data_IF_860196009926
#
_entry.id   IF_860196009926
#
_cell.length_a   1.000
_cell.length_b   1.000
_cell.length_c   1.000
_cell.angle_alpha   90.00
_cell.angle_beta   90.00
_cell.angle_gamma   90.00
#
_symmetry.space_group_name_H-M   'P 1'
#
loop_
_entity.id
_entity.type
_entity.pdbx_description
1 polymer ?
#
# COMPACT_ATOMS: atom_id res chain seq x y z
N UNK A 1 2.29 25.25 -17.58
CA UNK A 1 2.43 23.77 -17.89
C UNK A 1 1.01 22.97 -17.64
N UNK A 2 1.05 22.54 -18.75
CA UNK A 2 -0.36 21.59 -18.54
C UNK A 2 -0.17 20.64 -17.77
N UNK A 3 -1.05 20.48 -16.60
CA UNK A 3 -1.55 19.34 -15.46
C UNK A 3 -1.50 18.23 -16.66
N UNK A 4 0.01 17.31 -16.32
CA UNK A 4 -0.54 16.07 -17.44
C UNK A 4 -1.69 15.34 -16.57
N UNK A 5 -2.48 14.87 -17.35
CA UNK A 5 -3.93 14.30 -16.58
C UNK A 5 -3.68 12.95 -16.56
N UNK A 6 -2.93 12.43 -15.11
CA UNK A 6 -2.94 11.20 -14.72
C UNK A 6 -4.09 10.26 -15.27
N UNK A 7 -3.98 9.25 -15.96
CA UNK A 7 -4.97 8.42 -17.31
C UNK A 7 -5.52 7.53 -15.87
N UNK A 8 -6.11 7.97 -14.87
CA UNK A 8 -6.74 7.14 -13.94
C UNK A 8 -7.70 5.71 -14.62
N UNK A 9 -7.96 5.88 -15.67
CA UNK A 9 -8.89 4.86 -16.34
C UNK A 9 -7.96 3.95 -16.29
N UNK A 10 -7.00 3.41 -17.15
CA UNK A 10 -6.14 2.66 -17.53
C UNK A 10 -5.40 2.04 -16.23
N UNK A 11 -5.31 2.80 -15.16
CA UNK A 11 -4.40 2.30 -13.76
C UNK A 11 -5.46 1.51 -13.05
N UNK A 12 -6.79 1.86 -13.15
CA UNK A 12 -7.28 0.67 -12.88
C UNK A 12 -7.55 -0.26 -13.65
N UNK A 13 -7.58 0.06 -14.53
CA UNK A 13 -7.83 -1.26 -15.73
C UNK A 13 -6.66 -2.60 -14.81
N UNK A 14 -5.41 -1.93 -14.93
CA UNK A 14 -4.07 -2.48 -14.71
C UNK A 14 -4.15 -3.11 -13.21
N UNK A 15 -4.48 -2.26 -12.58
CA UNK A 15 -5.30 -3.07 -11.24
C UNK A 15 -6.01 -4.63 -11.22
N UNK A 16 -7.17 -4.00 -12.26
CA UNK A 16 -8.27 -5.35 -12.03
C UNK A 16 -7.79 -6.31 -12.59
N UNK A 17 -6.42 -6.02 -13.45
CA UNK A 17 -6.01 -7.46 -13.95
C UNK A 17 -4.99 -8.38 -13.41
N UNK A 18 -4.02 -7.39 -12.46
CA UNK A 18 -3.35 -8.33 -11.66
C UNK A 18 -3.99 -8.56 -10.13
N UNK A 19 -5.04 -7.85 -9.40
CA UNK A 19 -4.95 -8.25 -8.30
C UNK A 19 -6.47 -8.70 -8.26
N UNK A 20 -7.57 -8.61 -8.98
CA UNK A 20 -8.98 -8.70 -9.63
C UNK A 20 -9.09 -10.47 -8.58
N UNK A 21 -8.18 -11.13 -8.68
CA UNK A 21 -8.27 -12.57 -8.20
C UNK A 21 -8.53 -12.31 -6.46
N UNK A 22 -7.04 -11.33 -6.17
CA UNK A 22 -7.33 -11.56 -4.53
C UNK A 22 -8.46 -10.46 -3.77
N UNK A 23 -8.87 -9.56 -4.55
CA UNK A 23 -9.76 -8.46 -4.17
C UNK A 23 -11.25 -9.11 -3.99
N UNK A 24 -11.04 -10.35 -4.95
CA UNK A 24 -12.51 -11.15 -4.98
C UNK A 24 -12.34 -12.73 -4.27
N UNK A 25 -11.23 -12.79 -3.84
CA UNK A 25 -10.76 -14.54 -3.51
C UNK A 25 -11.31 -15.57 -4.23
N UNK A 26 -11.24 -15.14 -5.93
CA UNK A 26 -12.09 -16.05 -7.11
C UNK A 26 -10.93 -16.00 -7.87
N UNK A 27 -10.65 -17.17 -8.25
CA UNK A 27 -9.67 -16.97 -9.60
C UNK A 27 -10.28 -16.15 -10.66
N UNK A 28 -9.61 -15.39 -11.65
CA UNK A 28 -10.40 -14.90 -13.23
C UNK A 28 -9.97 -15.48 -14.25
N UNK A 29 -10.99 -16.30 -14.94
CA UNK A 29 -10.26 -17.50 -15.95
C UNK A 29 -10.41 -16.14 -17.50
N UNK A 30 -11.27 -15.42 -17.33
CA UNK A 30 -11.39 -14.69 -18.33
C UNK A 30 -11.47 -12.98 -18.16
N UNK A 31 -10.64 -11.74 -18.06
CA UNK A 31 -10.49 -10.74 -17.88
C UNK A 31 -10.55 -9.46 -19.28
N UNK A 32 -11.35 -8.95 -19.65
CA UNK A 32 -11.35 -8.05 -21.08
C UNK A 32 -11.89 -6.64 -20.42
N UNK A 33 -10.83 -5.80 -20.84
CA UNK A 33 -10.96 -4.70 -20.74
C UNK A 33 -11.83 -3.94 -22.30
N UNK A 34 -12.72 -3.05 -21.72
CA UNK A 34 -13.42 -2.03 -22.61
C UNK A 34 -14.13 -3.32 -23.15
N UNK A 35 -15.18 -3.97 -22.59
CA UNK A 35 -16.07 -5.09 -23.53
C UNK A 35 -16.46 -4.15 -24.65
N UNK A 36 -16.58 -5.14 -25.26
CA UNK A 36 -17.94 -3.95 -26.78
C UNK A 36 -17.92 -5.54 -27.55
N UNK A 37 -19.59 -5.60 -27.55
CA UNK A 37 -20.12 -6.81 -28.50
C UNK A 37 -21.13 -5.42 -29.34
N UNK A 38 -22.25 -4.55 -28.14
CA UNK A 38 -22.53 -3.78 -28.95
C UNK A 38 -22.83 -1.94 -28.04
N UNK A 39 -22.07 -2.19 -26.70
CA UNK A 39 -22.02 -0.94 -26.03
C UNK A 39 -20.15 -1.50 -25.10
N UNK A 40 -19.78 -0.21 -24.57
CA UNK A 40 -18.94 -0.29 -23.90
C UNK A 40 -18.95 -0.17 -22.32
N UNK A 41 -18.30 -1.47 -22.04
CA UNK A 41 -18.13 -1.52 -20.17
C UNK A 41 -17.00 -1.38 -19.74
N UNK A 42 -16.74 -0.58 -18.57
CA UNK A 42 -15.15 -0.51 -18.12
C UNK A 42 -14.15 -1.70 -17.93
N UNK A 43 -14.77 -2.73 -17.23
CA UNK A 43 -14.05 -4.11 -17.17
C UNK A 43 -15.39 -5.11 -16.86
N UNK A 44 -14.89 -6.44 -17.88
CA UNK A 44 -15.91 -7.38 -17.66
C UNK A 44 -14.96 -8.40 -17.36
N UNK A 45 -15.26 -9.74 -16.30
CA UNK A 45 -14.81 -10.78 -15.87
C UNK A 45 -15.60 -12.04 -15.83
N UNK A 46 -14.89 -13.27 -15.99
CA UNK A 46 -15.49 -14.46 -15.81
C UNK A 46 -14.56 -14.94 -14.65
N UNK A 47 -15.27 -14.81 -13.21
CA UNK A 47 -14.78 -15.57 -12.14
C UNK A 47 -15.17 -16.85 -12.06
N UNK A 48 -14.21 -17.80 -11.89
CA UNK A 48 -13.90 -19.17 -11.88
C UNK A 48 -14.21 -19.73 -10.11
N UNK A 49 -13.41 -21.03 -9.92
CA UNK A 49 -13.26 -21.51 -8.88
C UNK A 49 -13.00 -20.25 -7.32
N UNK A 50 -12.92 -20.27 -6.48
CA UNK A 50 -12.57 -19.62 -5.08
C UNK A 50 -10.96 -20.05 -4.94
N UNK A 51 -10.20 -19.27 -4.67
CA UNK A 51 -8.94 -19.43 -4.04
C UNK A 51 -8.67 -19.87 -2.84
N UNK A 52 -7.88 -20.66 -2.46
CA UNK A 52 -7.17 -21.46 -1.49
C UNK A 52 -7.44 -20.02 -0.09
N UNK A 53 -7.90 -20.32 1.41
CA UNK A 53 -8.24 -19.23 1.83
C UNK A 53 -8.91 -18.11 2.00
N UNK A 54 -9.96 -18.14 0.51
CA UNK A 54 -10.70 -17.02 0.46
C UNK A 54 -12.04 -17.02 1.53
N UNK A 55 -11.96 -17.99 2.17
CA UNK A 55 -12.91 -17.98 3.02
C UNK A 55 -12.65 -17.33 4.08
N UNK A 56 -11.48 -17.16 4.69
CA UNK A 56 -10.73 -16.02 5.87
C UNK A 56 -11.37 -15.10 6.35
N UNK A 57 -12.41 -15.19 7.47
CA UNK A 57 -13.23 -13.79 7.44
C UNK A 57 -12.40 -12.77 8.39
N UNK A 58 -11.10 -12.98 8.48
CA UNK A 58 -10.52 -11.90 8.63
C UNK A 58 -10.36 -11.41 7.68
N UNK A 59 -10.10 -11.75 6.92
CA UNK A 59 -9.73 -10.43 5.18
C UNK A 59 -11.28 -10.37 4.72
N UNK A 60 -11.03 -8.97 5.05
CA UNK A 60 -12.09 -7.68 4.22
C UNK A 60 -12.03 -7.90 2.76
N UNK A 61 -12.46 -8.39 1.65
CA UNK A 61 -12.69 -8.24 0.50
C UNK A 61 -13.65 -7.47 -0.11
N UNK A 62 -13.30 -6.28 -1.16
CA UNK A 62 -13.93 -5.29 -1.59
C UNK A 62 -15.05 -6.14 -2.70
N UNK A 63 -14.53 -7.26 -3.16
CA UNK A 63 -15.61 -8.16 -4.11
C UNK A 63 -15.53 -9.07 -4.40
N UNK A 64 -15.60 -9.50 -2.97
CA UNK A 64 -16.37 -10.57 -2.52
C UNK A 64 -17.92 -11.83 -2.84
N UNK A 65 -18.95 -10.79 -3.37
CA UNK A 65 -20.07 -10.73 -4.01
C UNK A 65 -20.07 -10.66 -5.43
N UNK A 66 -18.57 -11.55 -6.07
CA UNK A 66 -18.66 -11.80 -7.53
C UNK A 66 -18.95 -13.01 -7.54
N UNK A 67 -20.32 -12.97 -8.68
CA UNK A 67 -21.03 -14.41 -9.21
C UNK A 67 -20.07 -14.64 -10.34
N UNK A 68 -20.73 -15.55 -10.80
CA UNK A 68 -19.69 -16.05 -12.36
C UNK A 68 -19.42 -14.97 -13.20
N UNK A 69 -20.40 -14.13 -13.51
CA UNK A 69 -20.22 -13.02 -14.72
C UNK A 69 -19.82 -12.20 -13.72
N UNK A 70 -18.88 -11.07 -13.82
CA UNK A 70 -18.62 -9.60 -13.41
C UNK A 70 -18.96 -8.56 -14.26
N UNK A 71 -19.43 -7.02 -14.15
CA UNK A 71 -19.00 -6.18 -14.71
C UNK A 71 -18.54 -5.11 -13.50
N UNK A 72 -17.62 -4.16 -13.83
CA UNK A 72 -17.50 -3.48 -12.98
C UNK A 72 -17.08 -2.16 -13.70
N UNK A 73 -17.61 -1.07 -13.32
CA UNK A 73 -18.05 0.08 -13.91
C UNK A 73 -17.17 0.98 -12.79
N UNK A 74 -16.20 1.94 -13.56
CA UNK A 74 -15.68 3.11 -12.84
C UNK A 74 -15.76 4.33 -13.21
N UNK A 75 -16.17 5.34 -12.06
CA UNK A 75 -16.76 6.94 -11.86
C UNK A 75 -15.22 7.42 -11.63
N UNK A 76 -14.68 8.02 -12.20
CA UNK A 76 -13.28 8.99 -12.19
C UNK A 76 -13.34 9.58 -10.96
N UNK A 77 -12.14 10.12 -10.06
CA UNK A 77 -11.80 10.56 -9.44
C UNK A 77 -12.53 11.94 -8.63
N UNK A 78 -12.87 12.68 -10.04
CA UNK A 78 -13.36 13.95 -10.37
C UNK A 78 -15.06 14.40 -10.24
N UNK A 79 -15.65 12.74 -10.01
CA UNK A 79 -17.25 13.48 -10.62
C UNK A 79 -17.80 11.93 -9.30
N UNK A 80 -18.91 12.64 -9.05
CA UNK A 80 -19.90 12.62 -8.46
C UNK A 80 -21.02 11.14 -9.50
N UNK A 81 -21.15 9.89 -8.82
CA UNK A 81 -22.61 8.80 -9.69
C UNK A 81 -23.41 9.41 -9.38
N UNK A 82 -24.04 10.05 -10.92
CA UNK A 82 -25.44 10.64 -10.93
C UNK A 82 -26.53 9.92 -11.11
N UNK A 83 -27.63 9.64 -10.62
CA UNK A 83 -28.62 9.03 -10.97
C UNK A 83 -28.80 8.45 -12.86
N UNK A 84 -28.57 9.61 -13.34
CA UNK A 84 -28.67 9.03 -15.33
C UNK A 84 -27.59 8.15 -15.22
N UNK A 85 -26.27 7.87 -14.78
CA UNK A 85 -25.06 7.28 -14.72
C UNK A 85 -25.75 5.95 -14.59
N UNK A 86 -25.77 5.86 -12.96
CA UNK A 86 -26.35 4.47 -12.47
C UNK A 86 -27.23 4.19 -13.16
N UNK A 87 -28.60 4.45 -13.71
CA UNK A 87 -29.37 3.96 -14.39
C UNK A 87 -28.65 3.75 -15.87
N UNK A 88 -28.06 4.31 -16.77
CA UNK A 88 -27.48 3.53 -17.93
C UNK A 88 -26.41 2.77 -17.62
N UNK A 89 -26.08 2.50 -16.42
CA UNK A 89 -24.83 1.53 -16.44
C UNK A 89 -25.66 0.27 -16.17
N UNK A 90 -26.85 0.33 -15.25
CA UNK A 90 -27.80 -0.92 -15.06
C UNK A 90 -28.33 -1.26 -16.69
N UNK A 91 -28.66 -0.19 -17.00
CA UNK A 91 -29.28 -1.08 -18.58
C UNK A 91 -27.91 -1.66 -19.65
N UNK A 92 -26.88 -0.97 -19.28
CA UNK A 92 -25.89 -1.54 -20.23
C UNK A 92 -25.61 -3.11 -19.29
N UNK A 93 -25.78 -3.41 -17.79
CA UNK A 93 -25.64 -4.99 -17.70
C UNK A 93 -26.73 -5.90 -18.21
N UNK A 94 -28.23 -5.33 -17.91
CA UNK A 94 -28.93 -5.92 -18.39
C UNK A 94 -29.25 -6.47 -19.77
N UNK A 95 -28.38 -5.56 -20.99
CA UNK A 95 -28.54 -6.11 -22.44
C UNK A 95 -27.18 -6.84 -22.12
N UNK A 96 -26.06 -6.45 -21.25
CA UNK A 96 -25.16 -8.18 -21.13
C UNK A 96 -25.65 -9.32 -20.73
N UNK A 97 -26.72 -9.46 -19.86
CA UNK A 97 -27.44 -10.35 -19.53
C UNK A 97 -28.18 -11.59 -20.94
N UNK A 98 -28.66 -10.88 -21.77
CA UNK A 98 -29.25 -11.32 -22.81
C UNK A 98 -28.68 -11.21 -24.21
N UNK A 99 -26.82 -10.50 -24.45
CA UNK A 99 -26.20 -10.15 -25.64
C UNK A 99 -25.66 -11.78 -25.81
N UNK A 100 -26.35 -12.57 -26.69
CA UNK A 100 -25.13 -13.36 -27.65
C UNK A 100 -26.25 -14.75 -27.46
N UNK A 101 -25.84 -15.53 -28.69
CA UNK A 101 -25.93 -17.23 -28.93
C UNK A 101 -26.29 -18.05 -27.82
N UNK A 102 -25.75 -17.61 -26.36
CA UNK A 102 -25.67 -18.60 -25.40
C UNK A 102 -26.30 -18.77 -24.60
N UNK A 103 -26.60 -19.12 -23.34
CA UNK A 103 -27.05 -18.87 -22.48
C UNK A 103 -27.72 -17.94 -21.53
N UNK A 104 -28.85 -17.43 -20.60
CA UNK A 104 -29.27 -15.94 -20.21
C UNK A 104 -27.62 -16.22 -19.25
N UNK A 105 -27.66 -14.89 -18.77
CA UNK A 105 -26.62 -14.91 -17.84
C UNK A 105 -27.56 -14.10 -16.58
N UNK A 106 -28.81 -13.88 -16.35
CA UNK A 106 -29.83 -13.59 -15.60
C UNK A 106 -29.54 -14.04 -14.24
N UNK A 107 -29.27 -13.41 -12.94
CA UNK A 107 -28.91 -14.19 -12.40
C UNK A 107 -27.79 -14.65 -11.70
N UNK A 108 -26.67 -14.59 -12.79
CA UNK A 108 -25.59 -14.69 -12.76
C UNK A 108 -24.49 -13.76 -12.48
N UNK A 109 -25.26 -12.46 -13.23
CA UNK A 109 -24.46 -11.32 -13.50
C UNK A 109 -24.49 -10.93 -12.05
N UNK A 110 -23.08 -9.65 -11.75
CA UNK A 110 -23.01 -8.90 -11.02
C UNK A 110 -22.42 -7.67 -11.71
N UNK A 111 -22.99 -6.29 -11.20
CA UNK A 111 -22.82 -4.65 -11.56
C UNK A 111 -22.55 -4.46 -10.82
N UNK A 112 -20.64 -4.24 -10.40
CA UNK A 112 -20.06 -3.35 -9.86
C UNK A 112 -19.77 -1.58 -9.93
N UNK A 113 -20.33 -0.86 -9.49
CA UNK A 113 -19.95 0.54 -9.66
C UNK A 113 -19.32 1.23 -8.40
N UNK A 114 -18.08 1.50 -8.71
CA UNK A 114 -17.06 2.13 -8.10
C UNK A 114 -17.03 3.63 -8.35
N UNK A 115 -17.05 4.42 -7.21
CA UNK A 115 -17.11 6.16 -7.28
C UNK A 115 -16.66 6.50 -5.93
N UNK A 116 -15.66 7.07 -6.03
CA UNK A 116 -14.78 7.77 -4.98
C UNK A 116 -15.83 9.21 -4.16
N UNK A 117 -17.04 8.94 -4.81
CA UNK A 117 -17.37 10.13 -3.73
C UNK A 117 -19.27 9.75 -2.92
N UNK A 118 -19.39 9.57 -2.15
CA UNK A 118 -20.75 9.05 -1.19
C UNK A 118 -21.54 10.18 -2.45
N UNK A 119 -22.79 8.80 -3.40
CA UNK A 119 -23.66 9.48 -3.78
C UNK A 119 -25.48 10.02 -3.46
N UNK A 120 -24.78 10.63 -2.46
CA UNK A 120 -26.25 11.04 -1.61
C UNK A 120 -27.60 11.46 -1.83
N UNK A 121 -27.75 11.89 -2.75
CA UNK A 121 -29.22 11.90 -3.61
C UNK A 121 -29.34 10.71 -4.79
N UNK A 122 -28.22 9.95 -5.03
CA UNK A 122 -28.67 8.47 -5.72
C UNK A 122 -29.61 7.73 -4.53
N UNK A 123 -28.17 7.23 -3.09
CA UNK A 123 -28.80 6.96 -2.18
C UNK A 123 -30.21 7.08 -1.57
N UNK A 124 -30.72 8.13 -2.03
CA UNK A 124 -31.72 8.30 -1.30
C UNK A 124 -32.92 8.44 -1.95
N UNK A 125 -33.19 7.71 -2.91
CA UNK A 125 -33.98 7.27 -4.28
C UNK A 125 -34.93 6.52 -4.16
N UNK A 126 -35.65 6.11 -2.82
CA UNK A 126 -36.66 5.10 -2.97
C UNK A 126 -36.73 4.14 -3.68
N UNK A 127 -36.94 4.32 -5.08
CA UNK A 127 -37.60 3.38 -6.14
C UNK A 127 -36.21 2.34 -6.16
N UNK A 128 -35.23 2.87 -5.84
CA UNK A 128 -34.16 2.16 -5.67
C UNK A 128 -33.57 0.85 -4.66
N UNK A 129 -34.38 1.35 -3.71
CA UNK A 129 -34.27 0.35 -2.48
C UNK A 129 -32.59 0.30 -2.33
N UNK A 130 -31.81 0.86 -2.05
CA UNK A 130 -30.38 0.61 -1.76
C UNK A 130 -30.16 0.32 0.18
N UNK A 131 -29.95 -0.82 0.35
CA UNK A 131 -29.35 -1.34 1.51
C UNK A 131 -27.83 -1.42 1.96
N UNK A 132 -27.82 -0.74 2.85
CA UNK A 132 -26.43 -0.90 3.75
C UNK A 132 -25.82 -1.81 3.65
N UNK A 133 -24.62 -2.92 3.22
CA UNK A 133 -23.34 -3.91 3.69
C UNK A 133 -22.32 -3.49 4.63
N UNK A 134 -21.92 -2.27 4.21
CA UNK A 134 -20.89 -1.77 4.54
C UNK A 134 -21.15 -0.25 4.63
N UNK A 135 -20.11 0.39 5.54
CA UNK A 135 -19.72 1.61 5.67
C UNK A 135 -19.37 2.58 4.22
N UNK A 136 -18.86 2.11 3.27
CA UNK A 136 -18.80 1.83 1.80
C UNK A 136 -19.24 1.38 0.98
N UNK A 137 -19.96 0.50 1.14
CA UNK A 137 -20.57 -0.76 0.66
C UNK A 137 -22.04 -0.72 0.61
N UNK A 138 -22.64 -0.78 -0.07
CA UNK A 138 -24.10 -0.41 -0.86
C UNK A 138 -24.76 -1.52 -1.67
N UNK A 139 -26.16 -2.29 -1.77
CA UNK A 139 -26.71 -3.19 -2.72
C UNK A 139 -27.66 -1.91 -2.73
N UNK A 140 -28.02 -2.36 -4.14
CA UNK A 140 -29.59 -1.97 -4.65
C UNK A 140 -30.20 -2.87 -5.30
N UNK A 141 -31.86 -3.06 -4.52
CA UNK A 141 -32.78 -3.97 -4.79
C UNK A 141 -33.54 -3.36 -6.32
N UNK A 142 -32.99 -2.85 -7.22
CA UNK A 142 -34.14 -2.32 -7.92
C UNK A 142 -34.22 -3.39 -8.79
N UNK A 143 -33.57 -4.54 -9.45
CA UNK A 143 -33.50 -5.69 -10.44
C UNK A 143 -33.31 -6.22 -9.30
N UNK A 144 -34.46 -7.10 -9.25
CA UNK A 144 -34.31 -8.47 -8.14
C UNK A 144 -33.00 -9.50 -8.69
N UNK A 145 -33.06 -9.88 -9.68
CA UNK A 145 -31.88 -10.99 -10.35
C UNK A 145 -31.02 -10.60 -11.03
N UNK A 146 -30.20 -9.11 -10.87
CA UNK A 146 -29.03 -8.72 -10.94
C UNK A 146 -28.60 -7.83 -10.04
N UNK A 147 -27.76 -8.55 -9.50
CA UNK A 147 -26.29 -7.97 -8.05
C UNK A 147 -26.03 -6.70 -8.60
N UNK A 148 -26.63 -5.31 -7.90
CA UNK A 148 -26.05 -4.09 -8.67
C UNK A 148 -25.15 -3.60 -6.71
N UNK A 149 -23.96 -3.67 -7.19
CA UNK A 149 -23.50 -3.55 -5.71
C UNK A 149 -22.72 -1.83 -6.31
N UNK A 150 -22.47 -0.33 -5.19
CA UNK A 150 -22.33 0.48 -5.59
C UNK A 150 -21.13 0.72 -4.21
N UNK A 151 -19.79 0.34 -4.51
CA UNK A 151 -18.76 0.49 -3.62
C UNK A 151 -18.07 2.45 -3.61
N UNK A 152 -18.05 2.65 -2.03
CA UNK A 152 -17.79 4.10 -2.06
C UNK A 152 -16.09 3.92 -1.78
N UNK A 153 -15.25 3.93 -2.60
CA UNK A 153 -13.90 4.58 -2.52
C UNK A 153 -13.40 5.13 -1.20
N UNK A 154 -14.30 6.30 -1.13
CA UNK A 154 -13.95 7.66 0.19
C UNK A 154 -14.35 7.12 1.50
N UNK A 155 -13.50 7.48 2.85
CA UNK A 155 -13.52 7.12 3.90
C UNK A 155 -13.77 5.90 4.69
N UNK A 156 -13.08 4.05 3.53
CA UNK A 156 -12.90 3.10 4.34
C UNK A 156 -12.31 3.79 5.92
N UNK A 157 -12.15 4.58 6.46
CA UNK A 157 -11.52 4.91 7.95
C UNK A 157 -11.54 3.81 8.86
N UNK A 158 -10.44 3.03 9.22
CA UNK A 158 -10.41 1.68 9.84
C UNK A 158 -10.73 0.34 9.55
N UNK A 159 -11.00 0.32 8.21
CA UNK A 159 -11.05 -1.43 7.55
C UNK A 159 -9.73 -1.25 6.72
N UNK A 160 -9.11 -2.48 8.07
CA UNK A 160 -7.81 -3.67 8.01
C UNK A 160 -7.96 -4.35 6.35
N UNK A 161 -8.40 -3.86 5.22
CA UNK A 161 -8.53 -5.15 4.26
C UNK A 161 -7.23 -5.37 3.87
N UNK A 162 -6.77 -6.43 3.22
CA UNK A 162 -5.22 -6.72 2.88
C UNK A 162 -4.79 -5.80 1.39
N UNK A 163 -3.88 -6.23 1.00
CA UNK A 163 -3.17 -5.34 0.18
C UNK A 163 -4.18 -4.41 -1.22
N UNK A 164 -5.19 -5.51 -1.82
CA UNK A 164 -5.21 -4.74 -3.03
C UNK A 164 -6.58 -3.24 -2.47
N UNK A 165 -7.41 -4.40 -1.71
CA UNK A 165 -8.22 -2.88 -0.67
C UNK A 165 -7.55 -1.63 -0.37
N UNK A 166 -6.31 -1.85 0.26
CA UNK A 166 -5.60 -0.79 0.50
C UNK A 166 -5.25 0.15 -0.79
N UNK A 167 -4.72 -0.11 -1.94
CA UNK A 167 -5.06 -0.17 -3.13
C UNK A 167 -5.64 1.17 -3.76
N UNK A 168 -6.59 0.22 -3.81
CA UNK A 168 -7.73 0.89 -4.40
C UNK A 168 -7.85 2.15 -3.53
N UNK A 169 -7.57 2.48 -2.09
CA UNK A 169 -7.79 3.28 -1.12
C UNK A 169 -6.48 4.53 -1.25
N UNK A 170 -5.70 3.99 -2.39
CA UNK A 170 -4.78 5.54 -2.33
C UNK A 170 -4.99 6.08 -3.51
N UNK A 171 -5.74 5.58 -4.49
CA UNK A 171 -6.30 6.33 -5.69
C UNK A 171 -7.30 7.74 -5.22
N UNK A 172 -7.15 7.50 -3.96
CA UNK A 172 -8.15 8.75 -3.12
C UNK A 172 -7.29 9.82 -2.43
N UNK A 173 -7.01 10.72 -3.36
CA UNK A 173 -7.66 11.95 -2.34
C UNK A 173 -7.52 12.68 -1.25
N UNK A 174 -6.15 12.92 -1.41
CA UNK A 174 -5.13 14.85 -0.71
C UNK A 174 -3.84 14.05 -0.93
N UNK A 175 -3.53 15.30 -1.57
CA UNK A 175 -2.30 15.63 -1.74
C UNK A 175 -1.48 15.20 -0.50
N UNK A 176 -1.54 15.80 0.65
CA UNK A 176 -1.43 15.79 1.91
C UNK A 176 -1.26 14.28 2.92
N UNK A 177 -2.33 13.61 2.33
CA UNK A 177 -2.42 11.58 3.30
C UNK A 177 -1.82 11.00 2.17
N UNK A 178 -1.83 10.78 0.45
CA UNK A 178 -0.88 10.27 -0.41
C UNK A 178 0.12 9.84 0.10
N UNK A 179 1.02 10.58 0.96
CA UNK A 179 2.31 10.21 1.22
C UNK A 179 2.10 9.11 2.44
N UNK A 180 0.86 9.62 3.60
CA UNK A 180 1.21 8.43 4.38
C UNK A 180 0.41 7.35 4.72
N UNK A 181 -0.21 7.49 3.37
CA UNK A 181 -1.27 5.64 2.76
C UNK A 181 -0.39 5.35 1.96
N UNK A 182 0.52 5.87 1.14
CA UNK A 182 1.80 5.24 0.25
C UNK A 182 2.71 4.50 1.42
N UNK A 183 3.36 5.31 2.36
CA UNK A 183 4.06 4.23 3.45
C UNK A 183 3.06 3.12 4.21
N UNK A 184 1.89 3.37 4.81
CA UNK A 184 1.10 2.11 5.09
C UNK A 184 1.39 1.07 4.19
N UNK A 185 1.25 1.18 2.81
CA UNK A 185 0.97 0.16 1.86
C UNK A 185 2.44 -0.69 2.09
N UNK A 186 3.90 0.54 1.62
CA UNK A 186 5.08 -0.42 1.74
C UNK A 186 5.66 -1.17 2.96
N UNK A 187 4.81 -0.42 3.87
CA UNK A 187 5.12 -1.07 5.02
C UNK A 187 4.13 -2.64 5.12
N UNK A 188 3.10 -2.37 4.45
CA UNK A 188 3.14 -4.08 4.11
C UNK A 188 3.83 -4.94 3.35
N UNK A 189 3.93 -6.65 4.13
CA UNK A 189 4.20 -7.22 3.04
C UNK A 189 3.65 -7.92 2.11
N UNK A 190 3.77 -6.76 0.97
CA UNK A 190 2.81 -7.15 -0.32
C UNK A 190 3.61 -8.20 -0.99
N UNK A 191 2.84 -8.64 -2.04
CA UNK A 191 3.48 -10.11 -2.86
C UNK A 191 3.84 -9.45 -4.25
N UNK A 192 3.56 -8.50 -4.32
CA UNK A 192 3.79 -7.36 -5.73
C UNK A 192 4.14 -5.97 -5.63
N UNK A 193 5.22 -5.65 -4.48
CA UNK A 193 5.81 -4.52 -4.63
C UNK A 193 6.32 -3.81 -5.48
N UNK A 194 6.59 -4.47 -6.69
CA UNK A 194 7.10 -4.35 -7.81
C UNK A 194 6.05 -3.28 -8.69
N UNK A 195 5.12 -4.05 -8.70
CA UNK A 195 3.63 -3.44 -9.86
C UNK A 195 3.11 -2.11 -9.12
N UNK A 196 2.97 -2.29 -7.48
CA UNK A 196 2.32 -0.78 -7.24
C UNK A 196 3.78 0.38 -6.98
N UNK A 197 4.95 -0.09 -7.08
CA UNK A 197 6.19 0.74 -7.72
C UNK A 197 5.87 1.46 -8.58
N UNK A 198 5.55 0.65 -9.90
CA UNK A 198 5.36 0.69 -11.26
C UNK A 198 4.23 2.31 -11.10
N UNK A 199 3.38 1.62 -10.82
CA UNK A 199 1.70 2.21 -10.88
C UNK A 199 2.10 3.87 -9.63
N UNK A 200 2.91 3.49 -8.67
CA UNK A 200 3.01 4.81 -7.63
C UNK A 200 4.04 5.92 -8.89
N UNK A 201 4.67 5.39 -9.52
CA UNK A 201 5.93 5.80 -10.58
C UNK A 201 4.91 7.16 -11.55
N UNK A 202 4.10 6.15 -12.10
CA UNK A 202 2.90 6.54 -13.31
C UNK A 202 1.55 8.00 -12.22
N UNK A 203 1.46 7.55 -11.39
CA UNK A 203 0.78 9.01 -10.42
C UNK A 203 1.35 9.44 -9.60
N UNK A 204 2.75 9.47 -9.35
CA UNK A 204 3.09 10.80 -8.45
C UNK A 204 4.70 10.47 -8.94
N UNK A 205 4.81 11.59 -10.14
CA UNK A 205 6.78 11.50 -9.94
C UNK A 205 7.57 12.37 -9.13
N UNK A 206 6.39 13.34 -8.75
CA UNK A 206 7.60 14.31 -7.60
C UNK A 206 7.12 13.37 -6.00
N UNK A 207 6.05 12.83 -5.69
CA UNK A 207 5.97 12.52 -4.33
C UNK A 207 6.15 11.13 -4.65
N UNK A 208 6.55 10.52 -6.02
CA UNK A 208 7.65 8.84 -5.21
C UNK A 208 8.95 9.45 -5.06
N UNK A 209 9.72 10.38 -5.69
CA UNK A 209 10.94 10.98 -5.40
C UNK A 209 10.70 11.30 -3.96
N UNK A 210 10.50 11.69 -3.56
CA UNK A 210 9.99 12.57 -2.19
C UNK A 210 10.46 11.24 -1.62
N UNK A 211 9.61 10.58 -1.52
CA UNK A 211 9.04 9.32 -0.78
C UNK A 211 10.33 7.87 -0.76
N UNK A 212 10.79 7.80 -1.70
CA UNK A 212 11.64 7.12 -2.13
C UNK A 212 13.60 7.95 -1.77
N UNK A 213 13.24 9.42 -2.09
CA UNK A 213 14.51 9.74 -1.45
C UNK A 213 14.55 10.01 0.16
N UNK A 214 13.11 9.83 1.19
CA UNK A 214 13.52 9.86 2.57
C UNK A 214 13.64 8.64 3.19
N UNK A 215 13.04 7.07 2.53
CA UNK A 215 13.30 5.93 2.23
C UNK A 215 14.37 5.64 2.06
N UNK A 216 15.36 6.34 1.32
CA UNK A 216 16.68 5.68 1.09
C UNK A 216 17.66 6.66 1.76
N UNK A 217 17.18 7.68 1.93
CA UNK A 217 17.81 8.50 3.14
C UNK A 217 17.58 8.31 4.21
N UNK A 218 16.71 7.41 4.96
CA UNK A 218 16.15 6.60 6.23
C UNK A 218 16.76 5.42 5.80
N UNK A 219 16.73 4.61 5.41
CA UNK A 219 17.84 3.52 4.82
C UNK A 219 19.33 3.35 4.59
N UNK A 220 19.62 4.94 4.57
CA UNK A 220 21.20 4.90 4.17
C UNK A 220 21.12 5.65 5.38
N UNK A 221 20.36 6.35 6.20
CA UNK A 221 21.08 7.20 7.63
C UNK A 221 21.52 5.67 8.50
N UNK A 222 19.63 4.87 8.65
CA UNK A 222 19.78 3.96 9.49
C UNK A 222 21.11 2.83 9.11
N UNK A 223 21.38 2.64 7.98
CA UNK A 223 22.30 2.14 7.40
C UNK A 223 23.81 2.29 7.90
N UNK A 224 23.98 4.11 7.73
CA UNK A 224 24.90 4.61 8.21
C UNK A 224 25.09 4.69 9.82
N UNK A 225 23.96 5.06 10.24
CA UNK A 225 23.87 4.97 11.63
C UNK A 225 24.37 3.56 12.45
N UNK A 226 23.71 2.78 11.85
CA UNK A 226 24.16 1.23 12.75
C UNK A 226 25.79 1.23 12.35
N UNK A 227 26.13 1.11 10.93
CA UNK A 227 27.43 0.79 10.28
C UNK A 227 28.41 1.82 11.00
N UNK A 228 28.28 3.67 11.27
CA UNK A 228 28.75 4.10 12.61
C UNK A 228 29.27 3.67 13.59
N UNK A 229 27.89 3.21 14.36
CA UNK A 229 27.67 2.70 15.90
C UNK A 229 28.10 1.81 16.11
N UNK A 230 28.20 0.80 15.28
CA UNK A 230 29.05 -0.53 15.03
C UNK A 230 30.30 -0.33 14.86
N UNK A 231 30.96 0.38 13.84
CA UNK A 231 32.67 1.10 13.89
C UNK A 231 32.94 1.86 14.85
N UNK A 232 32.23 2.82 15.60
CA UNK A 232 32.69 3.38 16.54
C UNK A 232 33.04 2.43 18.05
N UNK A 233 32.28 1.66 18.24
CA UNK A 233 31.91 0.45 19.13
C UNK A 233 33.09 -0.72 18.74
N UNK A 234 33.87 -0.69 17.68
CA UNK A 234 34.60 -1.67 17.41
C UNK A 234 36.29 -1.03 17.46
N UNK A 235 36.22 0.83 17.26
CA UNK A 235 37.24 1.41 17.56
C UNK A 235 37.39 1.93 19.19
N UNK A 236 36.70 1.99 19.53
CA UNK A 236 37.04 1.94 21.33
C UNK A 236 36.77 1.04 21.70
N UNK A 237 36.34 -0.38 21.71
CA UNK A 237 36.95 -2.03 22.11
C UNK A 237 37.70 -1.70 21.68
N UNK A 238 38.94 -1.54 20.58
CA UNK A 238 40.48 -1.52 20.15
C UNK A 238 40.88 -0.98 20.97
N UNK A 239 40.86 0.69 20.92
CA UNK A 239 41.79 1.28 22.19
C UNK A 239 41.95 1.27 23.38
N UNK A 240 40.72 0.83 24.08
CA UNK A 240 40.48 -0.02 25.35
C UNK A 240 41.00 -1.09 25.69
N UNK A 241 41.41 -1.89 24.10
CA UNK A 241 42.33 -3.19 24.28
C UNK A 241 43.71 -2.60 24.40
N UNK A 242 44.17 -1.62 23.88
CA UNK A 242 45.57 -1.27 23.43
C UNK A 242 45.49 -0.36 25.02
N UNK A 243 45.06 0.69 25.62
CA UNK A 243 45.02 1.09 26.80
C UNK A 243 45.20 0.00 27.87
N UNK A 244 44.14 -0.98 28.10
CA UNK A 244 44.39 -2.21 28.72
C UNK A 244 45.97 -3.07 28.76
N UNK A 245 46.46 -3.01 27.45
CA UNK A 245 47.90 -3.73 27.34
C UNK A 245 48.95 -3.16 27.63
N UNK A 246 48.50 -1.64 27.62
CA UNK A 246 49.61 -0.47 28.53
C UNK A 246 49.85 -0.29 29.88
N UNK A 247 49.26 0.34 29.92
CA UNK A 247 48.66 1.09 31.30
C UNK A 247 47.99 -0.14 32.32
N UNK A 248 47.38 -1.44 31.95
CA UNK A 248 46.66 -2.21 32.72
C UNK A 248 45.24 -2.07 32.69
N UNK A 249 45.02 -3.27 33.47
CA UNK A 249 43.27 -3.12 33.95
C UNK A 249 43.03 -2.35 34.50
N UNK A 250 43.41 -1.36 35.58
CA UNK A 250 42.38 -0.61 36.37
C UNK A 250 42.53 0.49 35.58
N UNK A 251 43.43 1.14 35.01
CA UNK A 251 43.59 2.18 33.65
C UNK A 251 42.25 1.85 32.70
N UNK A 252 42.25 0.96 31.74
CA UNK A 252 40.77 0.49 31.37
C UNK A 252 39.33 0.36 31.64
N UNK A 253 39.08 -0.03 32.91
CA UNK A 253 38.23 -0.01 33.45
C UNK A 253 37.24 0.48 33.54
N UNK A 254 37.11 1.86 33.64
CA UNK A 254 35.99 3.02 33.44
C UNK A 254 36.02 3.15 31.93
N UNK A 255 36.97 2.95 31.03
CA UNK A 255 36.08 3.33 29.45
C UNK A 255 35.16 1.98 29.28
N UNK A 256 35.26 0.95 29.86
CA UNK A 256 34.52 -0.31 29.67
C UNK A 256 33.22 0.10 30.04
N UNK A 257 33.32 0.59 31.45
CA UNK A 257 31.86 0.43 31.99
C UNK A 257 30.97 1.82 30.76
N UNK A 258 31.39 2.64 30.72
CA UNK A 258 30.92 3.77 29.89
C UNK A 258 30.95 2.95 28.20
N UNK A 259 31.60 2.40 27.81
CA UNK A 259 31.05 1.95 26.60
C UNK A 259 29.81 0.92 26.86
N UNK A 260 29.74 -0.38 28.01
CA UNK A 260 28.52 -0.60 27.96
C UNK A 260 27.00 0.00 28.08
N UNK A 261 26.91 1.34 28.95
CA UNK A 261 26.40 2.08 29.18
C UNK A 261 25.78 3.46 28.05
N UNK A 262 26.72 3.31 27.21
CA UNK A 262 26.93 4.22 25.75
C UNK A 262 25.56 3.82 25.21
N UNK A 263 24.47 4.80 24.56
CA UNK A 263 23.45 4.49 23.93
C UNK A 263 23.27 5.47 22.42
N UNK A 264 24.37 6.73 22.57
CA UNK A 264 24.56 7.22 21.55
C UNK A 264 25.59 7.37 20.72
N UNK A 265 25.90 7.81 19.25
CA UNK A 265 26.88 8.04 18.77
C UNK A 265 27.83 9.07 18.82
N UNK A 266 26.82 9.91 19.58
CA UNK A 266 27.95 11.15 20.02
C UNK A 266 29.00 10.34 21.73
N UNK A 267 28.06 9.84 22.63
CA UNK A 267 28.63 9.16 23.95
C UNK A 267 29.78 8.24 23.04
N UNK A 268 29.80 7.39 21.82
CA UNK A 268 30.53 6.40 21.57
C UNK A 268 32.11 7.48 20.69
N UNK A 269 31.33 8.70 20.52
CA UNK A 269 32.88 9.57 20.12
C UNK A 269 33.47 9.85 20.87
N UNK A 270 32.64 10.81 22.11
CA UNK A 270 33.11 11.23 22.98
C UNK A 270 34.08 10.50 24.03
N UNK A 271 33.44 9.12 23.94
CA UNK A 271 34.50 8.43 24.50
C UNK A 271 35.76 7.80 23.62
N UNK A 272 35.61 7.56 22.53
CA UNK A 272 36.58 7.26 21.55
C UNK A 272 37.80 8.00 21.93
N UNK A 273 37.12 9.78 21.80
CA UNK A 273 38.45 10.21 22.39
C UNK A 273 39.02 10.57 23.21
N UNK A 274 38.15 10.44 24.44
CA UNK A 274 38.76 10.43 25.56
C UNK A 274 39.67 8.70 25.56
N UNK A 275 39.36 7.73 25.16
CA UNK A 275 40.21 6.72 25.42
C UNK A 275 41.56 6.90 24.27
N UNK A 276 41.76 7.32 23.50
CA UNK A 276 42.67 7.96 22.71
C UNK A 276 43.49 8.83 23.25
N UNK A 277 42.96 10.07 24.12
CA UNK A 277 43.85 10.62 24.99
C UNK A 277 44.64 10.52 26.01
N UNK A 278 43.81 8.95 26.53
CA UNK A 278 44.42 8.22 27.68
C UNK A 278 45.52 7.54 27.16
N UNK A 279 45.36 6.95 25.81
CA UNK A 279 46.39 5.85 25.17
C UNK A 279 47.80 6.65 25.68
N UNK A 280 47.23 8.20 24.62
CA UNK A 280 48.27 9.11 24.34
C UNK A 280 49.27 9.66 25.06
N UNK A 281 48.58 9.90 26.54
CA UNK A 281 49.16 10.49 27.60
C UNK A 281 49.86 8.99 28.34
N UNK A 282 49.56 8.41 28.35
CA UNK A 282 50.30 7.10 28.74
C UNK A 282 51.52 6.88 27.85
N UNK A 283 51.47 6.73 26.74
CA UNK A 283 52.79 6.57 25.94
C UNK A 283 53.54 7.58 26.50
N UNK A 284 53.21 8.92 26.13
CA UNK A 284 54.24 10.20 26.69
C UNK A 284 54.82 10.20 27.85
N UNK A 285 54.09 9.06 29.02
CA UNK A 285 54.22 9.19 30.41
C UNK A 285 55.31 7.92 30.90
N UNK A 286 55.96 6.82 29.77
CA UNK A 286 56.60 6.28 29.84
C UNK A 286 57.93 6.49 29.29
N UNK A 287 58.69 7.05 30.85
CA UNK A 287 60.31 7.05 30.67
C UNK A 287 61.04 6.36 29.38
N UNK A 288 61.14 6.66 28.73
CA UNK A 288 62.05 6.52 27.83
C UNK A 288 63.62 5.33 28.28
N UNK A 289 62.68 3.81 29.37
CA UNK A 289 63.14 2.97 29.76
C UNK A 289 63.79 2.14 28.40
N UNK A 290 65.12 2.35 28.12
CA UNK A 290 66.02 1.18 27.77
C UNK A 290 65.50 0.59 26.67
N UNK A 291 66.58 0.87 24.90
CA UNK A 291 66.84 -0.42 24.29
C UNK A 291 67.71 -1.48 25.35
#
# INVERSE_FOLDING_TARGET
MGRSRVPWHELIQDIFDEFLPVMSGRGIEIGDREFNKTFRVDYYCRAGAPLAGAQDPSVIRPFDHFREHNIIEYKSIHQTLTEAQFRNYVGRALVLENSGDGPSLQGRLTLTILTTRTPRKLLAVAAYGFERLADWKYRANWVPELDIIVIIQKETRGIVGGDPLGFIQVLEGNARLQASTWETLLDQDLLAQDVFKRIMETINREAYMSVLEQVRTEGLTKGRAEGLSEGLTKGVKSQITTLRKIAGSEAALPFERRLETADSVEELKELLLDVALAVDRYIDSQPEESK
#
